data_IF_242716587340
#
_entry.id   IF_242716587340
#
_cell.length_a   1.000
_cell.length_b   1.000
_cell.length_c   1.000
_cell.angle_alpha   90.00
_cell.angle_beta   90.00
_cell.angle_gamma   90.00
#
_symmetry.space_group_name_H-M   'P 1'
#
loop_
_entity.id
_entity.type
_entity.pdbx_description
1 polymer ?
#
# COMPACT_ATOMS: atom_id res chain seq x y z
N UNK A 1 -34.58 -49.32 2.23
CA UNK A 1 -35.10 -49.17 1.08
C UNK A 1 -33.93 -47.95 0.43
N UNK A 2 -33.17 -48.35 -0.61
CA UNK A 2 -32.51 -46.98 -1.27
C UNK A 2 -33.28 -46.06 -1.68
N UNK A 3 -32.71 -44.71 -1.87
CA UNK A 3 -33.73 -43.48 -2.03
C UNK A 3 -33.64 -43.77 -3.84
N UNK A 4 -32.64 -43.82 -4.51
CA UNK A 4 -32.81 -44.33 -5.94
C UNK A 4 -33.74 -45.16 -6.26
N UNK A 5 -34.07 -46.72 -5.77
CA UNK A 5 -35.34 -46.90 -5.77
C UNK A 5 -36.32 -46.92 -5.27
N UNK A 6 -36.67 -45.81 -4.92
CA UNK A 6 -37.83 -45.41 -4.50
C UNK A 6 -38.23 -44.42 -5.56
N UNK A 7 -36.83 -42.90 -6.31
CA UNK A 7 -37.72 -42.61 -7.30
C UNK A 7 -37.59 -42.87 -8.29
N UNK A 8 -37.02 -44.45 -9.00
CA UNK A 8 -36.98 -45.27 -9.72
C UNK A 8 -38.37 -45.97 -9.89
N UNK A 9 -39.16 -46.10 -9.03
CA UNK A 9 -40.60 -46.92 -8.94
C UNK A 9 -41.56 -45.48 -8.89
N UNK A 10 -41.44 -43.96 -8.61
CA UNK A 10 -42.35 -43.11 -8.77
C UNK A 10 -41.83 -42.22 -10.22
N UNK A 11 -40.82 -42.54 -11.09
CA UNK A 11 -40.94 -41.78 -12.29
C UNK A 11 -40.84 -42.58 -13.63
N UNK A 12 -41.09 -42.79 -14.66
CA UNK A 12 -41.30 -43.40 -15.92
C UNK A 12 -39.27 -42.96 -16.39
N UNK A 13 -39.38 -44.04 -17.00
CA UNK A 13 -37.57 -43.98 -17.68
C UNK A 13 -37.42 -42.87 -17.60
N UNK A 14 -38.04 -42.35 -18.93
CA UNK A 14 -37.46 -40.86 -19.50
C UNK A 14 -37.21 -40.04 -18.79
N UNK A 15 -38.07 -39.52 -17.57
CA UNK A 15 -38.23 -38.57 -16.68
C UNK A 15 -37.40 -38.53 -15.82
N UNK A 16 -37.11 -39.84 -15.06
CA UNK A 16 -36.06 -40.15 -14.47
C UNK A 16 -34.38 -40.11 -14.76
N UNK A 17 -34.10 -40.24 -16.21
CA UNK A 17 -33.19 -39.67 -16.61
C UNK A 17 -32.45 -38.21 -16.58
N UNK A 18 -34.03 -37.28 -17.18
CA UNK A 18 -34.00 -36.30 -17.01
C UNK A 18 -33.55 -35.65 -15.66
N UNK A 19 -34.30 -35.84 -14.87
CA UNK A 19 -34.18 -35.70 -13.45
C UNK A 19 -32.73 -35.71 -13.04
N UNK A 20 -32.32 -37.15 -13.12
CA UNK A 20 -30.54 -37.41 -12.74
C UNK A 20 -29.53 -36.46 -13.51
N UNK A 21 -29.73 -35.63 -14.96
CA UNK A 21 -29.20 -35.56 -15.82
C UNK A 21 -29.43 -33.81 -15.60
N UNK A 22 -30.63 -33.49 -14.69
CA UNK A 22 -30.47 -32.15 -14.36
C UNK A 22 -30.09 -31.93 -12.65
N UNK A 23 -29.88 -32.90 -12.06
CA UNK A 23 -28.99 -33.15 -10.74
C UNK A 23 -27.53 -33.03 -10.97
N UNK A 24 -26.64 -33.80 -11.99
CA UNK A 24 -25.39 -34.06 -12.36
C UNK A 24 -25.25 -32.30 -12.67
N UNK A 25 -26.00 -31.92 -13.86
CA UNK A 25 -25.49 -30.44 -14.42
C UNK A 25 -25.53 -29.08 -12.83
N UNK A 26 -26.32 -29.47 -11.83
CA UNK A 26 -26.72 -28.77 -10.90
C UNK A 26 -25.27 -29.04 -9.53
N UNK A 27 -25.15 -30.04 -9.86
CA UNK A 27 -24.09 -30.65 -8.86
C UNK A 27 -22.76 -29.99 -9.44
N UNK A 28 -22.37 -30.39 -10.85
CA UNK A 28 -21.31 -29.41 -11.20
C UNK A 28 -21.24 -28.00 -11.44
N UNK A 29 -22.30 -26.93 -11.76
CA UNK A 29 -22.54 -25.95 -11.46
C UNK A 29 -22.64 -25.55 -9.67
N UNK A 30 -22.42 -25.95 -8.61
CA UNK A 30 -22.42 -25.85 -7.49
C UNK A 30 -20.70 -25.70 -7.01
N UNK A 31 -20.17 -27.18 -7.12
CA UNK A 31 -19.04 -27.34 -6.96
C UNK A 31 -18.45 -27.02 -8.07
N UNK A 32 -17.86 -26.86 -8.99
CA UNK A 32 -16.76 -26.15 -10.19
C UNK A 32 -17.64 -25.09 -10.69
N UNK A 33 -18.79 -24.78 -10.91
CA UNK A 33 -19.37 -23.43 -11.56
C UNK A 33 -18.78 -22.34 -10.66
N UNK A 34 -19.80 -22.25 -9.28
CA UNK A 34 -19.25 -21.39 -8.42
C UNK A 34 -17.82 -21.29 -7.62
N UNK A 35 -17.02 -22.27 -7.86
CA UNK A 35 -15.72 -22.14 -7.13
C UNK A 35 -15.15 -21.15 -8.65
N UNK A 36 -15.20 -21.48 -9.42
CA UNK A 36 -14.46 -21.31 -10.69
C UNK A 36 -14.94 -19.58 -11.27
N UNK A 37 -15.96 -19.49 -11.29
CA UNK A 37 -16.80 -18.16 -10.98
C UNK A 37 -15.95 -16.97 -9.94
N UNK A 38 -16.01 -17.35 -8.47
CA UNK A 38 -15.48 -16.97 -7.32
C UNK A 38 -13.70 -16.90 -7.59
N UNK A 39 -13.08 -17.88 -8.23
CA UNK A 39 -12.03 -17.73 -8.56
C UNK A 39 -11.34 -16.71 -9.69
N UNK A 40 -12.01 -16.98 -10.85
CA UNK A 40 -12.00 -16.18 -12.06
C UNK A 40 -12.18 -14.21 -11.74
N UNK A 41 -13.48 -14.51 -10.52
CA UNK A 41 -13.41 -12.78 -10.30
C UNK A 41 -12.58 -12.31 -9.40
N UNK A 42 -11.83 -12.83 -8.19
CA UNK A 42 -10.96 -12.79 -7.61
C UNK A 42 -9.90 -11.77 -7.67
N UNK A 43 -9.74 -10.62 -7.43
CA UNK A 43 -8.58 -9.56 -7.53
C UNK A 43 -7.47 -10.33 -7.01
N UNK A 44 -6.09 -10.44 -7.75
CA UNK A 44 -4.78 -10.74 -6.98
C UNK A 44 -4.01 -9.33 -6.38
N UNK A 45 -4.10 -9.92 -5.11
CA UNK A 45 -3.54 -9.08 -3.63
C UNK A 45 -2.17 -9.87 -3.15
N UNK A 46 -0.74 -8.80 -3.32
CA UNK A 46 0.45 -9.28 -3.14
C UNK A 46 0.01 -9.18 -1.08
N UNK A 47 0.68 -10.21 -0.31
CA UNK A 47 0.27 -10.15 0.84
C UNK A 47 1.49 -9.14 1.32
N UNK A 48 1.46 -8.37 2.31
CA UNK A 48 1.69 -7.27 3.35
C UNK A 48 1.67 -7.35 4.62
N UNK A 49 3.36 -7.21 4.98
CA UNK A 49 3.30 -7.09 6.30
C UNK A 49 2.72 -6.19 7.52
N UNK A 50 1.50 -6.59 7.58
CA UNK A 50 0.47 -5.58 8.39
C UNK A 50 1.16 -5.50 9.67
N UNK A 51 1.32 -7.08 10.59
CA UNK A 51 1.90 -7.08 11.76
C UNK A 51 3.17 -5.79 11.91
N UNK A 52 4.34 -5.69 10.47
CA UNK A 52 5.36 -5.08 11.18
C UNK A 52 5.22 -3.72 10.87
N UNK A 53 4.10 -3.48 9.96
CA UNK A 53 3.94 -1.57 10.54
C UNK A 53 3.27 -0.95 11.55
N UNK A 54 2.20 -2.19 11.86
CA UNK A 54 1.48 -1.53 12.99
C UNK A 54 2.52 -1.70 14.33
N UNK A 55 3.79 -2.78 14.24
CA UNK A 55 4.65 -2.85 15.40
C UNK A 55 5.75 -1.60 15.54
N UNK A 56 6.05 -1.14 14.07
CA UNK A 56 6.78 -0.02 13.88
C UNK A 56 6.15 1.40 14.35
N UNK A 57 4.69 1.21 13.93
CA UNK A 57 4.04 2.61 14.22
C UNK A 57 4.07 2.61 15.99
N UNK A 58 3.76 1.53 16.57
CA UNK A 58 3.13 1.49 18.01
C UNK A 58 4.99 1.85 18.88
N UNK A 59 6.08 1.34 18.47
CA UNK A 59 7.20 1.95 18.59
C UNK A 59 7.30 3.06 19.22
N UNK A 60 7.53 3.30 20.44
CA UNK A 60 8.02 4.82 20.62
C UNK A 60 9.02 5.35 20.18
N UNK A 61 9.06 6.46 19.63
CA UNK A 61 10.64 7.21 18.67
C UNK A 61 11.26 7.27 19.47
N UNK A 62 12.27 6.47 19.79
CA UNK A 62 13.84 6.68 20.47
C UNK A 62 15.04 8.37 20.44
N UNK A 63 14.31 8.59 18.98
CA UNK A 63 14.72 9.73 18.52
C UNK A 63 14.35 11.23 19.55
N UNK A 64 15.22 11.03 20.09
CA UNK A 64 14.76 12.24 20.75
C UNK A 64 14.68 13.62 19.97
N UNK A 65 13.57 13.98 20.66
CA UNK A 65 13.22 15.57 19.51
C UNK A 65 13.79 16.77 20.33
N UNK A 66 14.05 17.20 19.46
CA UNK A 66 15.10 18.27 20.49
C UNK A 66 13.82 19.38 20.64
N UNK A 67 13.65 20.36 22.10
CA UNK A 67 12.36 21.00 22.27
C UNK A 67 12.73 21.89 21.54
N UNK A 68 11.89 22.57 20.52
CA UNK A 68 12.11 23.85 19.34
C UNK A 68 10.70 23.55 18.62
N UNK A 69 10.09 24.21 19.37
CA UNK A 69 8.73 24.69 18.82
C UNK A 69 8.71 25.51 17.29
N UNK A 70 9.70 26.19 17.24
CA UNK A 70 10.23 26.66 15.81
C UNK A 70 10.37 26.32 14.56
N UNK A 71 10.52 25.19 14.74
CA UNK A 71 10.88 24.45 13.26
C UNK A 71 9.70 23.50 12.74
N UNK A 72 8.80 23.25 13.55
CA UNK A 72 7.70 22.09 13.46
C UNK A 72 7.07 21.97 12.37
N UNK A 73 6.83 23.78 11.53
CA UNK A 73 5.93 23.78 10.46
C UNK A 73 7.20 24.19 9.30
N UNK A 74 8.67 25.01 9.74
CA UNK A 74 9.21 25.32 8.46
C UNK A 74 9.26 24.79 7.27
N UNK A 75 8.98 25.32 6.18
CA UNK A 75 9.28 24.46 5.17
C UNK A 75 10.87 24.66 4.62
N UNK A 76 11.37 23.37 3.65
CA UNK A 76 13.07 23.44 3.49
C UNK A 76 13.66 25.03 3.05
N UNK A 77 12.55 25.62 2.45
CA UNK A 77 13.39 27.17 2.37
C UNK A 77 13.33 28.26 3.55
N UNK A 78 12.55 28.00 4.47
CA UNK A 78 12.04 28.86 5.34
C UNK A 78 13.44 28.68 6.24
N UNK A 79 14.03 27.63 6.47
CA UNK A 79 15.13 26.98 7.32
C UNK A 79 16.05 27.10 6.24
N UNK A 80 16.34 27.38 5.76
CA UNK A 80 17.80 27.65 4.59
C UNK A 80 17.65 29.67 4.64
N UNK A 81 16.64 30.43 4.82
CA UNK A 81 16.56 31.60 4.76
C UNK A 81 17.08 31.97 6.90
N UNK A 82 16.77 31.13 7.02
CA UNK A 82 17.03 31.57 8.68
C UNK A 82 18.17 31.37 8.77
N UNK A 83 19.27 30.52 7.91
CA UNK A 83 20.89 29.40 7.99
C UNK A 83 21.49 30.56 7.70
N UNK A 84 20.82 30.97 5.86
CA UNK A 84 21.94 32.07 5.57
C UNK A 84 22.22 33.11 5.87
N UNK A 85 20.80 34.07 7.22
CA UNK A 85 20.88 35.15 7.52
C UNK A 85 21.63 35.31 8.84
N UNK A 86 22.36 33.68 9.64
CA UNK A 86 22.54 33.86 11.18
C UNK A 86 24.14 33.91 11.24
N UNK A 87 24.87 35.02 11.60
CA UNK A 87 26.68 35.10 12.24
C UNK A 87 26.77 34.62 12.87
N UNK A 88 26.97 33.42 13.14
CA UNK A 88 27.54 33.20 14.62
C UNK A 88 28.98 32.81 14.57
N UNK A 89 29.78 33.80 15.02
CA UNK A 89 31.38 33.95 14.93
C UNK A 89 32.08 33.26 15.52
N UNK A 90 31.88 31.75 16.35
CA UNK A 90 31.98 31.34 17.03
C UNK A 90 32.53 29.55 16.61
N UNK A 91 32.58 29.06 15.56
CA UNK A 91 32.67 27.49 15.42
C UNK A 91 33.39 27.84 13.84
N UNK A 92 34.52 27.17 13.76
CA UNK A 92 35.07 26.36 12.52
C UNK A 92 35.55 25.08 12.62
N UNK A 93 34.41 24.46 11.30
CA UNK A 93 34.91 23.15 11.14
C UNK A 93 36.15 22.60 10.12
N UNK A 94 36.25 21.18 10.28
CA UNK A 94 37.31 21.05 9.63
C UNK A 94 36.64 20.40 8.16
N UNK A 95 37.77 21.34 7.32
CA UNK A 95 37.22 21.66 5.99
C UNK A 95 36.63 20.34 4.74
N UNK A 96 37.16 19.16 5.24
CA UNK A 96 37.25 17.88 4.22
C UNK A 96 35.81 17.12 4.53
N UNK A 97 35.31 17.78 5.88
CA UNK A 97 33.77 16.75 5.60
C UNK A 97 32.52 17.48 5.48
N UNK A 98 32.92 18.74 5.94
CA UNK A 98 31.83 19.78 4.77
C UNK A 98 32.04 19.82 3.13
N UNK A 99 33.55 19.59 2.60
CA UNK A 99 32.95 19.75 1.42
C UNK A 99 32.56 18.38 0.84
N UNK A 100 32.32 17.39 1.34
CA UNK A 100 32.00 15.59 1.24
C UNK A 100 30.56 15.76 1.72
N UNK A 101 29.62 16.67 2.53
CA UNK A 101 28.47 16.72 2.86
C UNK A 101 27.73 17.77 1.42
N UNK A 102 27.94 18.44 1.32
CA UNK A 102 28.09 19.64 0.63
C UNK A 102 27.71 19.15 -0.74
N UNK A 103 28.64 18.38 -1.13
CA UNK A 103 28.74 17.81 -2.88
C UNK A 103 27.64 16.61 -2.89
N UNK A 104 27.35 16.07 -1.62
CA UNK A 104 26.39 14.90 -1.82
C UNK A 104 24.68 14.97 -1.46
N UNK A 105 24.88 16.47 -1.29
CA UNK A 105 23.25 16.46 -0.11
C UNK A 105 22.74 17.96 -0.59
N UNK A 106 23.59 19.11 -0.55
CA UNK A 106 22.96 20.66 -0.70
C UNK A 106 23.15 20.33 -2.23
N UNK A 107 24.30 20.15 -3.10
CA UNK A 107 24.30 20.50 -4.58
C UNK A 107 23.91 20.09 -5.42
N UNK A 108 23.40 18.60 -4.77
CA UNK A 108 21.99 17.85 -5.87
C UNK A 108 20.55 18.58 -5.99
N UNK A 109 20.40 18.92 -4.68
CA UNK A 109 19.26 19.43 -4.09
C UNK A 109 19.47 20.67 -5.05
N UNK A 110 19.99 21.55 -5.10
CA UNK A 110 19.65 23.33 -5.57
C UNK A 110 20.27 23.23 -7.21
N UNK A 111 20.97 21.99 -7.92
CA UNK A 111 21.52 21.96 -9.01
C UNK A 111 19.34 21.34 -10.09
N UNK A 112 19.13 19.92 -8.66
CA UNK A 112 17.54 19.25 -9.83
C UNK A 112 16.92 20.61 -9.33
N UNK A 113 17.13 21.65 -8.08
CA UNK A 113 15.67 22.29 -8.40
C UNK A 113 15.77 23.94 -9.22
N UNK A 114 17.26 24.04 -9.74
CA UNK A 114 17.37 25.23 -10.13
C UNK A 114 17.70 24.99 -11.28
N UNK A 115 18.10 23.76 -11.36
CA UNK A 115 19.23 23.66 -13.50
C UNK A 115 18.13 24.18 -14.71
N UNK A 116 16.45 23.81 -14.56
CA UNK A 116 15.98 24.37 -15.59
C UNK A 116 15.58 25.45 -15.38
N UNK A 117 15.96 26.99 -14.51
CA UNK A 117 15.85 28.17 -14.00
C UNK A 117 16.87 28.69 -14.76
N UNK A 118 18.12 28.10 -14.56
CA UNK A 118 19.22 29.15 -14.19
C UNK A 118 20.67 28.47 -15.06
N UNK A 119 21.07 29.06 -15.66
CA UNK A 119 22.38 28.65 -16.06
C UNK A 119 23.38 28.89 -15.15
N UNK A 120 23.41 28.95 -14.54
CA UNK A 120 24.86 28.90 -13.45
C UNK A 120 25.68 27.79 -13.38
N UNK A 121 27.03 27.72 -14.12
CA UNK A 121 27.99 26.87 -13.48
C UNK A 121 28.08 27.13 -11.79
N UNK A 122 27.95 26.07 -11.00
CA UNK A 122 28.00 26.36 -9.91
C UNK A 122 29.76 26.07 -9.52
N UNK A 123 30.73 27.03 -10.28
CA UNK A 123 32.12 26.98 -10.03
C UNK A 123 32.06 26.84 -8.35
N UNK A 124 32.87 26.39 -7.87
CA UNK A 124 33.65 25.99 -6.62
C UNK A 124 34.01 27.50 -5.51
N UNK A 125 34.26 28.50 -6.54
CA UNK A 125 34.15 30.09 -6.05
C UNK A 125 32.95 31.03 -5.37
N UNK A 126 31.84 30.63 -5.84
CA UNK A 126 30.83 30.96 -5.08
C UNK A 126 30.53 30.23 -3.60
N UNK A 127 31.12 29.01 -3.32
CA UNK A 127 31.07 27.94 -2.23
C UNK A 127 32.73 28.62 -1.14
N UNK A 128 33.59 29.75 -1.85
CA UNK A 128 34.77 30.08 -1.02
C UNK A 128 34.56 31.69 -0.96
N UNK A 129 33.46 32.41 -1.61
CA UNK A 129 33.32 33.31 -1.26
C UNK A 129 32.34 34.09 -0.06
N UNK A 130 31.30 33.02 -0.09
CA UNK A 130 30.46 32.66 1.23
C UNK A 130 31.03 32.54 2.44
N UNK A 131 32.07 32.32 2.93
CA UNK A 131 32.51 32.52 4.26
C UNK A 131 32.39 33.16 5.81
N UNK A 132 30.94 33.96 4.90
CA UNK A 132 30.50 34.79 6.11
C UNK A 132 29.02 34.59 6.39
N UNK A 133 28.55 33.36 5.46
CA UNK A 133 27.51 33.07 4.27
C UNK A 133 26.78 31.90 5.33
N UNK A 134 27.61 31.05 6.03
CA UNK A 134 27.42 29.38 6.40
C UNK A 134 27.02 29.16 7.73
N UNK A 135 25.95 28.78 8.02
CA UNK A 135 25.96 28.14 9.44
C UNK A 135 26.59 27.84 10.00
N UNK A 136 26.42 28.56 10.94
CA UNK A 136 27.36 27.40 12.43
C UNK A 136 26.95 25.83 12.23
N UNK A 137 27.90 25.00 12.42
CA UNK A 137 27.99 23.54 12.55
C UNK A 137 26.53 23.12 13.54
N UNK A 138 26.90 23.35 14.66
CA UNK A 138 25.72 22.65 15.48
C UNK A 138 24.22 23.31 14.96
N UNK A 139 24.00 24.33 14.19
CA UNK A 139 22.51 24.53 13.34
C UNK A 139 22.47 23.54 12.33
N UNK A 140 23.63 23.48 11.55
CA UNK A 140 23.24 22.56 10.77
C UNK A 140 23.40 20.74 11.20
N UNK A 141 23.92 20.15 12.45
CA UNK A 141 23.71 18.82 12.78
C UNK A 141 22.06 18.85 12.98
N UNK A 142 21.59 19.79 14.21
CA UNK A 142 20.61 20.01 14.74
C UNK A 142 19.38 19.77 13.77
N UNK A 143 19.47 20.54 12.58
CA UNK A 143 18.78 20.04 11.25
C UNK A 143 18.22 19.21 10.85
N UNK A 144 19.94 18.72 10.76
CA UNK A 144 19.47 16.93 10.16
C UNK A 144 19.22 16.26 11.15
N UNK A 145 19.13 16.51 12.48
CA UNK A 145 18.42 15.60 13.73
C UNK A 145 16.96 15.75 13.45
N UNK A 146 16.40 16.80 13.26
CA UNK A 146 15.54 17.08 13.39
C UNK A 146 14.34 16.74 12.30
N UNK A 147 15.33 16.71 10.72
CA UNK A 147 14.24 15.80 9.89
C UNK A 147 14.31 14.98 9.74
N UNK A 148 15.71 14.03 10.09
CA UNK A 148 15.81 12.65 10.32
C UNK A 148 14.65 12.02 11.08
N UNK A 149 14.75 12.79 12.00
CA UNK A 149 12.98 12.42 13.61
C UNK A 149 11.87 12.89 12.42
N UNK A 150 11.59 13.74 11.42
CA UNK A 150 10.05 13.97 11.10
C UNK A 150 9.92 12.80 9.81
N UNK A 151 11.18 12.82 9.12
CA UNK A 151 11.35 12.21 7.93
C UNK A 151 10.81 10.27 8.47
N UNK A 152 11.37 10.04 9.66
CA UNK A 152 10.97 9.02 9.77
C UNK A 152 9.72 8.78 10.85
N UNK A 153 9.13 9.93 11.21
CA UNK A 153 7.53 10.05 11.51
C UNK A 153 6.79 10.13 10.37
N UNK A 154 6.79 10.59 9.85
CA UNK A 154 5.82 10.96 8.42
C UNK A 154 5.82 9.18 7.37
N UNK A 155 7.09 9.16 7.88
CA UNK A 155 7.27 7.90 6.84
C UNK A 155 6.43 6.62 7.52
N UNK A 156 6.27 6.49 8.73
CA UNK A 156 5.58 5.51 9.54
C UNK A 156 4.77 5.89 9.84
N UNK A 157 3.78 7.26 9.56
CA UNK A 157 2.07 7.24 9.38
C UNK A 157 1.62 7.19 8.43
N UNK A 158 2.47 7.19 6.95
CA UNK A 158 2.43 7.47 5.98
C UNK A 158 2.07 5.62 5.59
N UNK A 159 2.84 4.86 6.04
CA UNK A 159 2.60 3.24 6.19
C UNK A 159 1.58 2.72 6.83
N UNK A 160 1.05 3.58 8.22
CA UNK A 160 0.27 3.36 9.25
C UNK A 160 -1.29 3.11 8.23
N UNK A 161 -1.22 4.34 7.95
CA UNK A 161 -2.28 5.48 7.27
C UNK A 161 -2.62 4.39 5.81
N UNK A 162 -1.70 4.04 4.88
CA UNK A 162 -1.49 2.56 3.96
C UNK A 162 -2.01 1.35 4.38
N UNK A 163 -1.79 1.23 5.22
CA UNK A 163 -2.08 -0.06 5.97
C UNK A 163 -3.40 -0.20 6.57
N UNK A 164 -3.81 0.76 7.39
CA UNK A 164 -5.83 1.12 7.50
C UNK A 164 -6.69 1.49 6.32
N UNK A 165 -6.17 2.46 5.47
CA UNK A 165 -6.49 2.04 3.88
C UNK A 165 -6.82 0.84 3.52
N UNK A 166 -5.68 -0.18 3.52
CA UNK A 166 -5.88 -1.31 2.89
C UNK A 166 -6.61 -2.38 3.24
N UNK A 167 -6.94 -1.97 4.68
CA UNK A 167 -7.70 -2.99 5.37
C UNK A 167 -9.15 -2.39 5.33
N UNK A 168 -9.23 -1.26 4.95
CA UNK A 168 -10.76 -0.96 4.57
C UNK A 168 -11.55 -0.79 3.62
N UNK A 169 -10.35 -1.42 2.56
CA UNK A 169 -10.96 -1.68 1.10
C UNK A 169 -10.36 -3.19 0.66
N UNK A 170 -10.91 -4.17 1.07
CA UNK A 170 -10.83 -5.48 0.61
C UNK A 170 -9.90 -5.84 -0.79
N UNK A 171 -10.38 -5.41 -1.87
CA UNK A 171 -10.79 -5.83 -3.05
C UNK A 171 -9.80 -4.62 -3.72
N UNK A 172 -8.52 -4.20 -3.03
CA UNK A 172 -7.47 -3.09 -3.72
C UNK A 172 -6.51 -4.44 -4.31
N UNK A 173 -6.12 -3.64 -5.64
CA UNK A 173 -5.21 -4.44 -5.92
C UNK A 173 -4.02 -4.12 -5.90
N UNK A 174 -3.30 -4.93 -5.43
CA UNK A 174 -1.31 -4.85 -4.32
C UNK A 174 -0.73 -5.94 -5.86
N UNK A 175 0.31 -5.50 -6.70
CA UNK A 175 1.15 -5.84 -7.27
C UNK A 175 2.22 -6.42 -5.80
N UNK A 176 3.14 -7.61 -7.11
CA UNK A 176 4.64 -7.56 -6.33
C UNK A 176 5.52 -6.52 -6.21
N UNK A 177 5.46 -5.44 -7.04
CA UNK A 177 6.35 -4.23 -7.02
C UNK A 177 6.07 -3.38 -5.94
N UNK A 178 4.62 -3.13 -5.59
CA UNK A 178 4.45 -1.92 -4.53
C UNK A 178 4.71 -2.88 -3.42
N UNK A 179 4.52 -4.35 -3.05
CA UNK A 179 4.70 -5.57 -2.13
C UNK A 179 6.17 -5.07 -1.71
N UNK A 180 7.25 -5.35 -2.43
CA UNK A 180 8.97 -5.13 -2.65
C UNK A 180 8.55 -3.67 -2.19
N UNK A 181 8.40 -2.62 -2.74
CA UNK A 181 8.73 -1.36 -2.10
C UNK A 181 8.10 -0.59 -1.03
N UNK A 182 6.97 -1.36 0.16
CA UNK A 182 6.79 -1.52 1.23
C UNK A 182 7.76 -1.88 2.34
N UNK A 183 7.86 -2.97 1.64
CA UNK A 183 8.84 -4.03 2.32
C UNK A 183 10.98 -3.29 2.35
N UNK A 184 11.03 -2.47 1.39
CA UNK A 184 11.89 -1.40 1.36
C UNK A 184 12.12 -0.38 2.28
N UNK A 185 11.01 0.05 1.85
CA UNK A 185 10.51 0.96 2.79
C UNK A 185 10.63 0.72 4.80
N UNK A 186 10.28 -0.11 4.73
CA UNK A 186 9.85 -0.76 6.45
C UNK A 186 11.39 -1.03 6.62
N UNK A 187 12.27 -1.94 5.82
CA UNK A 187 13.40 -2.27 6.12
C UNK A 187 14.08 -1.13 6.44
N UNK A 188 14.36 0.15 5.25
CA UNK A 188 15.15 1.46 5.83
C UNK A 188 14.64 2.15 6.97
N UNK A 189 13.58 1.96 6.73
CA UNK A 189 12.94 2.76 8.94
C UNK A 189 13.33 2.29 9.58
N UNK A 190 13.06 1.15 9.89
CA UNK A 190 13.95 -0.04 11.09
C UNK A 190 15.16 0.31 10.93
N UNK A 191 16.18 0.43 9.96
CA UNK A 191 17.53 0.67 9.98
C UNK A 191 17.93 1.86 10.20
N UNK A 192 16.72 2.68 10.02
CA UNK A 192 17.16 4.87 10.32
C UNK A 192 16.92 4.61 11.77
N UNK A 193 16.37 3.98 12.95
CA UNK A 193 15.92 3.58 13.66
C UNK A 193 16.68 3.57 14.74
N UNK A 194 17.40 2.15 14.05
CA UNK A 194 18.75 1.87 14.86
C UNK A 194 20.04 2.79 14.59
N UNK A 195 20.20 3.35 13.51
CA UNK A 195 21.22 3.93 13.17
C UNK A 195 21.71 5.54 13.26
N UNK A 196 19.93 5.95 12.94
CA UNK A 196 19.84 7.11 12.83
C UNK A 196 20.68 8.03 11.61
N UNK A 197 20.63 7.76 10.55
CA UNK A 197 20.84 7.69 9.33
C UNK A 197 20.21 9.04 8.90
N UNK A 198 20.39 9.85 8.63
CA UNK A 198 19.35 10.62 7.71
C UNK A 198 18.96 9.83 6.35
N UNK A 199 20.04 9.82 5.68
CA UNK A 199 19.62 8.76 4.46
C UNK A 199 18.72 8.01 4.68
N UNK A 200 18.94 6.76 5.30
CA UNK A 200 17.70 5.69 5.14
C UNK A 200 16.17 6.21 5.58
N UNK A 201 16.23 7.13 6.64
CA UNK A 201 14.91 7.28 6.62
C UNK A 201 13.99 8.80 6.03
N UNK A 202 14.95 9.26 4.99
CA UNK A 202 14.77 10.44 3.54
C UNK A 202 14.01 8.87 2.89
N UNK A 203 15.02 7.92 2.03
CA UNK A 203 14.21 6.79 1.26
C UNK A 203 13.10 6.04 1.64
N UNK A 204 13.40 5.52 2.86
CA UNK A 204 12.26 5.19 3.75
C UNK A 204 10.52 5.65 3.74
N UNK A 205 10.91 7.44 3.71
CA UNK A 205 10.18 7.63 3.60
C UNK A 205 9.18 7.99 2.76
N UNK A 206 10.29 8.37 0.87
CA UNK A 206 9.88 8.68 -0.14
C UNK A 206 9.24 7.61 -0.77
N UNK A 207 10.27 6.20 -0.14
CA UNK A 207 9.27 4.99 -0.75
C UNK A 207 7.84 5.00 -0.47
N UNK A 208 7.23 5.28 1.02
CA UNK A 208 5.88 5.27 1.46
C UNK A 208 5.38 6.02 0.80
N UNK A 209 5.83 7.24 0.74
CA UNK A 209 5.06 8.26 -0.31
C UNK A 209 4.62 7.60 -1.74
N UNK A 210 5.98 7.46 -2.21
CA UNK A 210 5.37 6.67 -3.59
C UNK A 210 4.16 5.55 -3.50
N UNK A 211 4.50 5.07 -2.70
CA UNK A 211 3.36 3.81 -2.93
C UNK A 211 2.21 4.44 -2.15
N UNK A 212 1.74 4.83 -1.47
CA UNK A 212 0.75 5.63 -0.88
C UNK A 212 -0.43 6.31 -1.97
N UNK A 213 0.98 7.25 -2.87
CA UNK A 213 0.64 7.80 -4.42
C UNK A 213 0.01 7.31 -5.55
N UNK A 214 0.64 5.55 -5.37
CA UNK A 214 0.67 4.94 -6.73
C UNK A 214 -0.63 5.14 -7.36
N UNK A 215 -1.03 5.50 -8.73
CA UNK A 215 -1.72 5.32 -9.69
C UNK A 215 -3.05 3.80 -9.41
N UNK A 216 -2.34 2.71 -9.23
CA UNK A 216 -2.89 1.48 -9.28
C UNK A 216 -4.38 1.57 -7.66
N UNK A 217 -3.85 2.59 -6.59
CA UNK A 217 -4.62 2.26 -5.34
C UNK A 217 -5.57 3.65 -5.78
N UNK A 218 -5.17 4.40 -6.56
CA UNK A 218 -6.16 5.21 -6.70
C UNK A 218 -7.56 4.68 -8.17
N UNK A 219 -7.01 3.93 -8.67
CA UNK A 219 -7.82 3.70 -9.91
C UNK A 219 -8.79 2.29 -9.31
N UNK A 220 -8.78 1.82 -8.68
CA UNK A 220 -9.77 1.36 -7.74
C UNK A 220 -11.33 1.72 -7.22
N UNK A 221 -10.60 2.90 -6.51
CA UNK A 221 -11.92 3.66 -6.42
C UNK A 221 -13.04 4.20 -7.00
N UNK A 222 -12.51 4.09 -8.84
CA UNK A 222 -13.42 3.58 -10.13
C UNK A 222 -14.05 2.49 -10.57
N UNK A 223 -13.73 1.50 -10.02
CA UNK A 223 -13.82 0.46 -10.22
C UNK A 223 -14.25 -0.54 -9.21
N UNK A 224 -15.97 0.04 -8.45
CA UNK A 224 -16.44 -0.85 -7.37
C UNK A 224 -17.05 -2.32 -7.37
N UNK A 225 -17.06 -3.08 -6.50
CA UNK A 225 -17.64 -4.57 -7.27
C UNK A 225 -18.98 -4.41 -7.94
N UNK A 226 -19.94 -3.22 -7.93
CA UNK A 226 -21.00 -2.82 -8.53
C UNK A 226 -20.84 -3.18 -10.05
N UNK A 227 -20.18 -2.09 -9.83
CA UNK A 227 -19.93 -2.56 -11.73
C UNK A 227 -19.36 -3.55 -12.38
N UNK A 228 -18.39 -4.34 -10.70
CA UNK A 228 -17.93 -6.23 -11.44
C UNK A 228 -19.37 -6.95 -11.90
N UNK A 229 -20.24 -7.04 -10.95
CA UNK A 229 -21.55 -7.50 -11.17
C UNK A 229 -22.73 -7.24 -12.13
N UNK A 230 -22.34 -5.76 -12.57
CA UNK A 230 -23.00 -5.44 -13.93
C UNK A 230 -22.48 -6.00 -15.47
N UNK A 231 -21.19 -6.53 -15.02
CA UNK A 231 -20.36 -7.25 -15.68
C UNK A 231 -21.06 -8.92 -16.13
N UNK A 232 -21.11 -9.44 -14.93
CA UNK A 232 -20.92 -10.77 -15.17
C UNK A 232 -22.66 -11.06 -14.56
N UNK A 233 -23.56 -10.52 -14.28
CA UNK A 233 -25.19 -11.17 -13.79
C UNK A 233 -25.35 -11.01 -15.24
N UNK A 234 -25.67 -10.20 -16.24
CA UNK A 234 -25.70 -10.75 -17.20
C UNK A 234 -25.35 -11.86 -18.36
N UNK A 235 -24.73 -12.53 -17.58
CA UNK A 235 -23.43 -13.76 -18.00
C UNK A 235 -23.78 -14.74 -17.45
N UNK A 236 -24.22 -14.57 -16.00
CA UNK A 236 -24.31 -16.06 -15.53
C UNK A 236 -25.73 -16.30 -15.04
N UNK A 237 -26.25 -14.81 -14.84
CA UNK A 237 -28.01 -15.13 -14.27
C UNK A 237 -28.76 -15.68 -15.01
N UNK A 238 -28.55 -15.32 -16.60
CA UNK A 238 -29.55 -16.67 -16.87
C UNK A 238 -29.25 -17.87 -17.52
N UNK A 239 -28.10 -18.49 -16.92
CA UNK A 239 -27.68 -20.04 -16.19
C UNK A 239 -27.60 -20.32 -15.34
N UNK A 240 -27.68 -19.52 -14.29
CA UNK A 240 -27.74 -19.80 -13.19
C UNK A 240 -29.35 -19.97 -12.14
N UNK A 241 -29.99 -19.11 -12.76
CA UNK A 241 -31.47 -19.19 -12.39
C UNK A 241 -32.41 -20.16 -12.74
N UNK A 242 -32.25 -20.87 -14.04
CA UNK A 242 -32.70 -22.24 -14.26
C UNK A 242 -32.52 -23.07 -13.69
N UNK A 243 -31.51 -23.53 -13.59
CA UNK A 243 -30.45 -24.59 -12.41
C UNK A 243 -31.17 -24.24 -11.22
N UNK A 244 -31.15 -23.26 -10.64
CA UNK A 244 -31.42 -22.86 -9.44
C UNK A 244 -32.70 -23.11 -9.03
N UNK A 245 -33.87 -22.71 -9.95
CA UNK A 245 -34.76 -23.32 -9.84
C UNK A 245 -35.47 -24.99 -9.69
N UNK A 246 -34.68 -25.08 -10.90
CA UNK A 246 -34.36 -27.07 -10.80
C UNK A 246 -34.13 -27.76 -9.60
N UNK A 247 -32.88 -26.99 -9.14
CA UNK A 247 -32.46 -27.47 -8.00
C UNK A 247 -33.54 -27.61 -6.59
N UNK A 248 -33.93 -26.12 -6.17
CA UNK A 248 -35.23 -26.05 -5.52
C UNK A 248 -36.15 -27.07 -5.43
N UNK A 249 -36.80 -27.45 -7.26
CA UNK A 249 -37.93 -28.18 -7.20
C UNK A 249 -37.76 -29.41 -6.73
N UNK A 250 -36.57 -30.22 -7.17
CA UNK A 250 -35.67 -31.35 -7.32
C UNK A 250 -35.63 -31.41 -5.69
N UNK A 251 -34.90 -30.58 -4.85
CA UNK A 251 -35.34 -31.10 -3.26
C UNK A 251 -36.24 -31.33 -2.61
N UNK A 252 -37.30 -30.34 -3.23
CA UNK A 252 -38.75 -30.15 -2.54
C UNK A 252 -39.29 -31.86 -2.96
N UNK A 253 -39.31 -32.25 -4.24
CA UNK A 253 -39.83 -33.46 -4.45
C UNK A 253 -39.16 -34.42 -3.83
N UNK A 254 -37.98 -34.51 -3.53
CA UNK A 254 -37.02 -35.57 -2.48
C UNK A 254 -37.45 -35.75 -1.32
N UNK A 255 -37.34 -34.14 -0.58
CA UNK A 255 -38.38 -34.37 0.77
C UNK A 255 -40.08 -35.00 0.55
N UNK A 256 -40.59 -34.61 -0.07
CA UNK A 256 -42.02 -34.78 -0.34
C UNK A 256 -42.20 -36.71 0.10
N UNK A 257 -41.17 -37.14 -1.67
CA UNK A 257 -40.79 -38.70 -1.75
C UNK A 257 -40.81 -39.22 0.30
N UNK A 258 -39.55 -39.03 0.82
CA UNK A 258 -38.90 -39.20 2.02
C UNK A 258 -39.94 -39.20 2.81
N UNK A 259 -41.58 -38.11 2.80
CA UNK A 259 -42.10 -37.96 3.95
C UNK A 259 -43.55 -38.43 3.75
N UNK A 260 -43.59 -39.01 2.19
CA UNK A 260 -44.62 -40.56 2.39
C UNK A 260 -44.16 -41.32 2.32
N UNK A 261 -42.67 -42.23 2.53
CA UNK A 261 -42.43 -42.95 2.16
C UNK A 261 -41.99 -43.55 3.79
N UNK A 262 -42.52 -42.80 4.81
CA UNK A 262 -41.57 -42.25 6.62
C UNK A 262 -43.25 -42.78 7.29
#
# INVERSE_FOLDING_TARGET
MNILTLIKKELPNEKFYLFINRLIFSFLFLFVGLPLWYSTTSTYRAPLPYSRISTLASKPSDLTEPNLTSFQTASSYEILFYLINNNDENYSLNKTIYEEIISSTIVPYLINTYSNYINIDISTEIIFNTRGILPSIETFEKWINLRTIENYNNGRQTLLTLSQLLLSIPNIVIDDSMAKKIHNSLDLLEKCQDNNQHNDCQQGRLLADQVFFDPSLLKLLYFPDDQKFAIYVPLFLPMGAPLAWTLFNDIKFLINIVKKNR
#
